data_IF_773612921462
#
_entry.id   IF_773612921462
#
_cell.length_a   1.000
_cell.length_b   1.000
_cell.length_c   1.000
_cell.angle_alpha   90.00
_cell.angle_beta   90.00
_cell.angle_gamma   90.00
#
_symmetry.space_group_name_H-M   'P 1'
#
loop_
_entity.id
_entity.type
_entity.pdbx_description
1 polymer ?
#
# COMPACT_ATOMS: atom_id res chain seq x y z
N UNK A 1 11.82 2.27 -14.76
CA UNK A 1 11.52 0.91 -13.87
C UNK A 1 10.50 1.81 -12.74
N UNK A 2 9.64 0.93 -12.45
CA UNK A 2 8.64 2.05 -11.60
C UNK A 2 9.32 1.70 -9.81
N UNK A 3 9.39 2.85 -9.03
CA UNK A 3 9.83 3.03 -8.05
C UNK A 3 8.90 2.19 -6.54
N UNK A 4 7.59 2.31 -7.02
CA UNK A 4 6.98 1.70 -6.25
C UNK A 4 6.22 0.28 -7.03
N UNK A 5 7.13 -0.91 -6.78
CA UNK A 5 6.95 -1.98 -7.05
C UNK A 5 6.91 -2.70 -5.65
N UNK A 6 5.47 -3.69 -5.47
CA UNK A 6 4.47 -4.33 -4.74
C UNK A 6 4.07 -3.12 -4.12
N UNK A 7 3.54 -2.10 -4.17
CA UNK A 7 3.39 -1.56 -3.19
C UNK A 7 2.05 -1.67 -2.49
N UNK A 8 1.28 -2.18 -3.70
CA UNK A 8 -0.14 -2.54 -3.41
C UNK A 8 -0.66 -3.89 -2.34
N UNK A 9 0.25 -4.65 -2.23
CA UNK A 9 0.74 -5.84 -1.03
C UNK A 9 1.38 -5.18 -0.14
N UNK A 10 2.21 -4.15 -0.07
CA UNK A 10 2.99 -3.99 1.11
C UNK A 10 2.45 -3.02 2.17
N UNK A 11 1.33 -2.03 1.30
CA UNK A 11 0.64 -0.91 1.82
C UNK A 11 -0.73 -1.00 1.35
N UNK A 12 -1.15 -2.50 1.73
CA UNK A 12 -2.52 -2.64 0.95
C UNK A 12 -3.62 -1.95 2.22
N UNK A 13 -2.81 -2.14 3.77
CA UNK A 13 -3.66 -1.89 4.96
C UNK A 13 -4.19 -0.32 5.11
N UNK A 14 -3.04 0.65 4.23
CA UNK A 14 -3.39 1.39 4.21
C UNK A 14 -3.92 2.44 3.04
N UNK A 15 -4.37 1.67 1.69
CA UNK A 15 -4.95 1.57 1.01
C UNK A 15 -6.00 1.51 1.32
N UNK A 16 -6.75 0.14 1.81
CA UNK A 16 -8.04 -0.41 2.75
C UNK A 16 -8.58 0.74 3.46
N UNK A 17 -7.69 1.70 4.59
CA UNK A 17 -7.89 2.76 5.47
C UNK A 17 -8.64 3.88 4.57
N UNK A 18 -8.34 4.46 3.27
CA UNK A 18 -8.74 5.20 2.29
C UNK A 18 -10.30 4.41 1.88
N UNK A 19 -10.16 3.53 1.01
CA UNK A 19 -11.20 3.00 0.74
C UNK A 19 -12.49 2.55 2.22
N UNK A 20 -12.03 2.34 3.33
CA UNK A 20 -13.22 2.45 4.05
C UNK A 20 -13.85 3.74 4.48
N UNK A 21 -13.17 5.00 4.34
CA UNK A 21 -13.68 5.82 4.51
C UNK A 21 -14.48 6.70 3.17
N UNK A 22 -13.71 5.98 1.75
CA UNK A 22 -14.37 6.24 0.54
C UNK A 22 -15.81 5.46 0.77
N UNK A 23 -15.78 4.22 1.02
CA UNK A 23 -17.18 3.30 1.21
C UNK A 23 -18.18 4.00 2.47
N UNK A 24 -17.79 4.59 3.59
CA UNK A 24 -18.46 5.52 4.41
C UNK A 24 -19.24 6.07 3.97
N UNK A 25 -17.95 7.52 3.26
CA UNK A 25 -18.91 8.51 2.52
C UNK A 25 -19.93 8.04 1.43
N UNK A 26 -19.62 7.43 0.20
CA UNK A 26 -20.07 6.58 -0.54
C UNK A 26 -21.48 6.01 -0.28
N UNK A 27 -21.53 5.17 0.66
CA UNK A 27 -22.72 4.84 1.34
C UNK A 27 -23.92 6.23 1.82
N UNK A 28 -23.37 7.05 2.57
CA UNK A 28 -23.82 8.10 3.46
C UNK A 28 -24.90 9.38 2.34
N UNK A 29 -24.06 9.62 1.51
CA UNK A 29 -24.61 10.60 0.21
C UNK A 29 -25.57 9.75 -0.50
N UNK A 30 -25.45 8.74 -0.66
CA UNK A 30 -26.53 7.47 -1.87
C UNK A 30 -27.67 7.25 -0.31
N UNK A 31 -27.50 7.47 0.71
CA UNK A 31 -28.50 6.96 1.47
C UNK A 31 -28.90 8.04 2.15
N UNK A 32 -28.76 8.76 2.95
CA UNK A 32 -28.49 9.31 3.57
C UNK A 32 -29.89 11.20 3.07
N UNK A 33 -30.99 11.17 3.27
CA UNK A 33 -31.77 11.99 2.75
C UNK A 33 -32.75 13.05 3.84
N UNK A 34 -31.89 14.65 3.97
CA UNK A 34 -32.09 15.58 5.29
C UNK A 34 -33.85 15.82 5.05
N UNK A 35 -34.07 15.67 3.71
CA UNK A 35 -35.86 15.93 3.25
C UNK A 35 -36.69 14.83 3.81
N UNK A 36 -36.43 13.76 3.76
CA UNK A 36 -36.73 13.41 5.08
C UNK A 36 -37.47 13.56 6.12
N UNK A 37 -38.53 12.85 5.94
CA UNK A 37 -39.65 13.32 7.15
C UNK A 37 -39.91 11.64 7.38
N UNK A 38 -40.34 11.73 8.82
CA UNK A 38 -40.81 10.39 9.53
C UNK A 38 -41.58 10.60 10.59
N UNK A 39 -42.56 9.98 10.58
CA UNK A 39 -43.63 10.60 11.77
C UNK A 39 -43.42 10.07 13.13
N UNK A 40 -42.24 9.36 13.27
CA UNK A 40 -41.37 9.33 14.84
C UNK A 40 -40.24 10.17 15.16
N UNK A 41 -39.63 10.55 13.85
CA UNK A 41 -38.36 10.46 13.92
C UNK A 41 -37.82 11.99 12.92
N UNK A 42 -36.83 12.11 13.62
CA UNK A 42 -36.05 13.09 12.37
C UNK A 42 -34.98 12.57 11.31
N UNK A 43 -35.27 13.03 10.69
CA UNK A 43 -33.97 12.57 9.28
C UNK A 43 -32.82 13.23 9.98
N UNK A 44 -31.90 12.06 9.26
CA UNK A 44 -30.57 12.12 9.61
C UNK A 44 -30.25 13.73 8.79
N UNK A 45 -29.24 14.53 9.49
CA UNK A 45 -29.01 15.81 8.58
C UNK A 45 -27.45 15.69 8.14
N UNK A 46 -26.82 16.46 6.79
CA UNK A 46 -25.77 16.48 5.85
C UNK A 46 -24.50 16.36 7.41
N UNK A 47 -23.69 15.65 6.98
CA UNK A 47 -22.46 16.03 7.53
C UNK A 47 -21.67 17.19 7.90
N UNK A 48 -21.39 17.22 9.17
CA UNK A 48 -20.46 18.49 9.53
C UNK A 48 -19.47 18.36 8.80
N UNK A 49 -18.58 19.82 9.09
CA UNK A 49 -17.47 19.85 9.02
C UNK A 49 -16.26 18.90 10.52
N UNK A 50 -17.12 19.22 11.19
CA UNK A 50 -16.36 18.59 12.41
C UNK A 50 -16.57 17.34 12.50
N UNK A 51 -17.47 16.90 12.12
CA UNK A 51 -17.69 14.91 12.07
C UNK A 51 -16.56 14.13 10.97
N UNK A 52 -16.40 15.13 9.66
CA UNK A 52 -15.53 14.74 8.43
C UNK A 52 -13.93 15.11 9.42
N UNK A 53 -13.53 16.50 10.39
CA UNK A 53 -12.25 16.65 10.48
C UNK A 53 -12.21 15.24 11.74
N UNK A 54 -13.17 14.41 12.82
CA UNK A 54 -13.17 13.76 13.27
C UNK A 54 -12.62 12.54 12.86
N UNK A 55 -13.36 12.15 11.35
CA UNK A 55 -13.23 10.99 10.88
C UNK A 55 -11.74 11.45 10.41
N UNK A 56 -11.48 11.83 9.94
CA UNK A 56 -10.22 11.96 9.16
C UNK A 56 -8.92 12.05 9.86
N UNK A 57 -9.18 12.69 11.43
CA UNK A 57 -8.59 12.26 12.42
C UNK A 57 -8.00 11.19 13.20
N UNK A 58 -9.38 10.45 13.33
CA UNK A 58 -9.54 8.74 13.57
C UNK A 58 -8.63 7.90 12.54
N UNK A 59 -8.91 8.03 11.30
CA UNK A 59 -8.25 7.55 10.54
C UNK A 59 -6.41 7.78 10.26
N UNK A 60 -6.04 9.00 10.22
CA UNK A 60 -4.74 9.34 10.62
C UNK A 60 -3.49 8.32 12.29
N UNK A 61 -5.14 8.56 13.24
CA UNK A 61 -4.76 7.32 14.31
C UNK A 61 -4.81 6.10 14.02
N UNK A 62 -5.31 5.60 13.29
CA UNK A 62 -5.59 4.19 13.98
C UNK A 62 -4.47 3.44 13.01
N UNK A 63 -3.09 3.65 12.06
CA UNK A 63 -2.41 3.04 11.75
C UNK A 63 -0.73 3.95 12.01
N UNK A 64 0.19 3.29 12.27
CA UNK A 64 1.15 3.98 12.50
C UNK A 64 2.51 4.27 10.98
N UNK A 65 1.97 3.67 10.11
CA UNK A 65 2.76 3.60 8.90
C UNK A 65 2.18 5.07 8.19
N UNK A 66 0.71 5.25 8.48
CA UNK A 66 -0.05 6.80 7.87
C UNK A 66 1.11 7.82 8.25
N UNK A 67 1.44 8.88 7.23
CA UNK A 67 1.68 10.40 7.46
C UNK A 67 0.57 11.09 7.82
N UNK A 68 -0.82 10.74 7.05
CA UNK A 68 -1.78 11.72 7.11
C UNK A 68 -2.58 11.38 5.73
N UNK A 69 -4.02 11.17 6.06
CA UNK A 69 -5.25 11.20 5.54
C UNK A 69 -6.30 12.45 4.88
N UNK A 70 -6.72 12.06 4.17
CA UNK A 70 -7.58 13.85 3.99
C UNK A 70 -8.93 13.35 3.14
N UNK A 71 -10.04 13.98 3.59
CA UNK A 71 -11.30 13.90 2.35
C UNK A 71 -11.66 15.20 1.98
N UNK A 72 -11.14 15.43 0.49
CA UNK A 72 -10.76 16.41 -0.62
C UNK A 72 -12.69 15.94 -1.40
N UNK A 73 -13.11 17.25 -1.07
CA UNK A 73 -14.34 17.55 -2.11
C UNK A 73 -14.11 18.02 -3.14
N UNK A 74 -14.95 17.85 -4.81
CA UNK A 74 -15.22 18.56 -6.13
C UNK A 74 -16.08 20.08 -5.01
N UNK A 75 -15.95 20.59 -6.36
CA UNK A 75 -15.99 22.00 -6.12
C UNK A 75 -18.06 22.35 -6.03
N UNK A 76 -18.23 22.92 -4.64
CA UNK A 76 -19.54 22.63 -4.61
C UNK A 76 -20.32 21.47 -4.22
N UNK A 77 -19.10 20.30 -3.77
CA UNK A 77 -19.99 18.83 -3.19
C UNK A 77 -20.27 19.06 -1.89
N UNK A 78 -19.33 19.76 -1.08
CA UNK A 78 -19.72 19.54 0.40
C UNK A 78 -20.75 20.75 1.04
N UNK A 79 -21.99 20.31 1.46
CA UNK A 79 -23.13 21.25 1.87
C UNK A 79 -22.75 21.99 2.97
N UNK A 80 -23.28 23.13 3.08
CA UNK A 80 -23.09 24.27 4.39
C UNK A 80 -21.80 24.40 4.74
N UNK A 81 -20.93 24.83 3.71
CA UNK A 81 -19.22 25.23 4.02
C UNK A 81 -19.22 26.72 3.20
N UNK A 82 -18.62 26.87 4.10
CA UNK A 82 -18.20 29.09 3.78
C UNK A 82 -17.35 28.64 2.22
N UNK A 83 -16.27 27.88 2.21
CA UNK A 83 -15.77 28.04 1.03
C UNK A 83 -16.56 27.05 -0.13
N UNK A 84 -16.10 27.52 -1.84
CA UNK A 84 -16.57 26.57 -2.12
C UNK A 84 -15.67 25.35 -2.36
N UNK A 85 -14.89 24.58 -1.82
CA UNK A 85 -13.70 23.71 -1.78
C UNK A 85 -13.63 22.91 -0.03
N UNK A 86 -13.83 22.44 0.61
CA UNK A 86 -13.58 21.90 1.86
C UNK A 86 -12.47 20.49 1.59
N UNK A 87 -11.23 20.26 2.51
CA UNK A 87 -10.30 19.57 2.15
C UNK A 87 -9.61 18.92 3.53
N UNK A 88 -10.70 18.85 4.41
CA UNK A 88 -9.88 18.20 5.96
C UNK A 88 -8.84 17.19 5.23
N UNK A 89 -7.57 17.64 6.19
CA UNK A 89 -6.37 16.59 6.24
C UNK A 89 -5.51 16.25 7.06
N UNK A 90 -5.90 15.29 8.28
CA UNK A 90 -5.03 14.95 9.50
C UNK A 90 -3.73 14.74 9.12
N UNK A 91 -2.44 15.20 9.59
CA UNK A 91 -1.48 14.15 9.41
C UNK A 91 -0.09 14.63 10.62
N UNK A 92 0.77 13.66 10.94
CA UNK A 92 1.80 14.05 11.78
C UNK A 92 2.80 14.73 11.21
N UNK A 93 3.23 15.18 12.42
CA UNK A 93 4.33 16.35 11.78
C UNK A 93 5.52 15.64 12.16
N UNK A 94 6.02 14.74 12.62
CA UNK A 94 6.99 14.10 12.48
C UNK A 94 6.88 12.40 12.75
N UNK A 95 8.29 11.44 12.75
CA UNK A 95 8.43 10.16 13.09
C UNK A 95 7.98 9.67 14.72
N UNK A 96 7.79 10.77 15.89
CA UNK A 96 7.96 10.39 16.56
C UNK A 96 6.93 9.85 17.28
N UNK A 97 7.02 9.30 18.19
CA UNK A 97 5.87 8.46 19.00
C UNK A 97 4.77 8.78 19.41
N UNK A 98 4.99 10.62 19.64
CA UNK A 98 4.10 11.55 20.05
C UNK A 98 2.53 11.42 18.98
N UNK A 99 1.84 11.23 19.51
CA UNK A 99 0.62 11.16 19.19
C UNK A 99 0.00 11.94 18.85
N UNK A 100 0.45 12.96 18.22
CA UNK A 100 0.39 14.46 18.03
C UNK A 100 -0.07 14.61 16.70
N UNK A 101 -1.07 15.19 16.33
CA UNK A 101 -1.65 14.96 15.30
C UNK A 101 -2.13 16.82 14.95
N UNK A 102 -2.07 17.00 13.45
CA UNK A 102 -2.88 18.39 13.08
C UNK A 102 -3.21 18.08 12.40
N UNK A 103 -4.62 18.78 12.44
CA UNK A 103 -5.54 18.73 11.12
C UNK A 103 -5.57 20.34 10.49
N UNK A 104 -5.58 20.21 9.42
CA UNK A 104 -5.85 21.35 8.37
C UNK A 104 -7.09 21.37 7.05
N UNK A 105 -7.47 22.47 6.99
CA UNK A 105 -8.81 22.49 5.88
C UNK A 105 -7.35 23.25 4.56
N UNK A 106 -6.92 21.89 3.38
CA UNK A 106 -6.16 21.98 2.46
C UNK A 106 -6.72 23.09 1.33
N UNK A 107 -8.09 23.80 1.46
CA UNK A 107 -8.94 24.40 0.51
C UNK A 107 -8.20 25.45 0.95
N UNK A 108 -7.63 25.64 2.22
CA UNK A 108 -6.99 27.14 2.22
C UNK A 108 -5.95 27.24 2.27
N UNK A 109 -5.08 26.24 1.73
CA UNK A 109 -3.55 26.59 1.07
C UNK A 109 -3.86 27.17 -0.48
N UNK A 110 -2.21 28.06 -0.36
CA UNK A 110 -2.13 28.63 -1.67
C UNK A 110 -2.30 27.66 -2.94
N UNK A 111 -1.88 26.70 -2.88
CA UNK A 111 -1.79 26.31 -3.97
C UNK A 111 -2.64 25.23 -4.54
N UNK A 112 -3.46 25.04 -3.50
CA UNK A 112 -4.87 24.18 -3.99
C UNK A 112 -5.09 22.63 -4.23
N UNK A 113 -5.73 21.72 -3.38
CA UNK A 113 -5.73 20.51 -3.63
C UNK A 113 -5.92 19.99 -4.96
N UNK A 114 -6.96 20.61 -5.60
CA UNK A 114 -7.82 20.49 -6.82
C UNK A 114 -6.23 20.68 -8.03
N UNK A 115 -5.36 21.11 -7.84
CA UNK A 115 -4.53 21.38 -8.85
C UNK A 115 -3.24 19.65 -8.92
N UNK A 116 -3.35 19.16 -7.99
CA UNK A 116 -2.94 18.06 -7.37
C UNK A 116 -2.43 16.76 -8.97
N UNK A 117 -1.68 16.12 -8.71
CA UNK A 117 -1.87 15.16 -9.75
C UNK A 117 -2.92 13.72 -9.25
N UNK A 118 -3.04 13.93 -8.24
CA UNK A 118 -3.49 12.46 -7.72
C UNK A 118 -5.59 12.79 -7.88
N UNK A 119 -5.58 14.28 -7.47
CA UNK A 119 -7.23 15.19 -7.50
C UNK A 119 -7.69 14.50 -8.96
N UNK A 120 -6.92 15.36 -9.82
CA UNK A 120 -6.89 15.69 -11.35
C UNK A 120 -7.29 14.06 -11.82
N UNK A 121 -6.57 13.31 -11.47
CA UNK A 121 -6.29 12.30 -12.29
C UNK A 121 -7.87 11.06 -11.73
N UNK A 122 -8.36 11.34 -10.92
CA UNK A 122 -9.52 10.77 -10.63
C UNK A 122 -10.82 11.09 -10.40
N UNK A 123 -10.53 12.45 -10.72
CA UNK A 123 -11.83 13.48 -11.27
C UNK A 123 -11.78 13.17 -12.75
N UNK A 124 -10.56 13.37 -13.59
CA UNK A 124 -10.89 13.23 -14.72
C UNK A 124 -11.29 11.96 -15.37
N UNK A 125 -10.90 10.72 -14.57
CA UNK A 125 -11.49 9.50 -14.91
C UNK A 125 -13.02 9.35 -14.25
N UNK A 126 -13.50 10.30 -13.40
CA UNK A 126 -14.89 10.15 -13.39
C UNK A 126 -15.68 11.08 -13.11
N UNK A 127 -15.59 12.16 -14.41
CA UNK A 127 -15.90 13.37 -14.91
C UNK A 127 -17.29 13.17 -15.35
N UNK A 128 -17.42 11.91 -15.87
CA UNK A 128 -18.95 11.23 -16.43
C UNK A 128 -19.55 10.85 -15.32
N UNK A 129 -20.80 10.53 -15.36
CA UNK A 129 -21.22 10.46 -14.29
C UNK A 129 -20.91 8.91 -14.41
N UNK A 130 -21.09 8.10 -13.26
CA UNK A 130 -20.23 7.01 -12.76
C UNK A 130 -21.20 5.69 -12.97
N UNK A 131 -20.76 4.83 -14.14
CA UNK A 131 -21.39 3.84 -13.75
C UNK A 131 -21.75 2.85 -12.55
N UNK A 132 -22.81 2.61 -12.35
CA UNK A 132 -23.29 1.88 -10.96
C UNK A 132 -22.25 0.16 -11.59
N UNK A 133 -22.38 -0.21 -13.31
CA UNK A 133 -21.73 -1.41 -13.28
C UNK A 133 -20.62 -1.54 -13.25
N UNK A 134 -19.66 -0.53 -13.24
CA UNK A 134 -18.11 -0.62 -12.44
C UNK A 134 -17.88 -0.39 -11.10
N UNK A 135 -18.90 -0.60 -10.14
CA UNK A 135 -19.19 -0.28 -8.58
C UNK A 135 -19.70 -1.32 -8.10
N UNK A 136 -18.93 -1.83 -6.65
CA UNK A 136 -19.42 -2.40 -5.90
C UNK A 136 -20.85 -1.88 -5.44
N UNK A 137 -22.12 -3.12 -5.75
CA UNK A 137 -23.21 -2.80 -4.87
C UNK A 137 -23.25 -3.43 -3.42
N UNK A 138 -23.59 -2.60 -3.12
CA UNK A 138 -23.57 -2.99 -0.82
C UNK A 138 -25.22 -2.45 -1.24
N UNK A 139 -25.83 -3.66 -0.10
CA UNK A 139 -27.18 -3.51 0.63
C UNK A 139 -26.97 -3.87 1.95
N UNK A 140 -28.16 -3.11 2.66
CA UNK A 140 -28.54 -3.01 3.55
C UNK A 140 -29.73 -3.57 4.55
N UNK A 141 -30.15 -4.61 4.54
CA UNK A 141 -31.13 -4.28 6.00
C UNK A 141 -31.72 -4.02 6.99
N UNK A 142 -31.84 -2.44 7.02
CA UNK A 142 -31.82 -1.52 8.21
C UNK A 142 -33.27 -1.92 8.95
N UNK A 143 -32.46 -2.33 9.92
CA UNK A 143 -34.27 -2.58 11.26
C UNK A 143 -34.37 -1.27 12.05
N UNK A 144 -35.29 -0.85 12.46
CA UNK A 144 -35.22 0.01 13.76
C UNK A 144 -36.30 -0.29 13.88
N UNK A 145 -36.32 0.44 15.72
CA UNK A 145 -37.67 0.41 16.40
C UNK A 145 -39.03 1.22 16.05
N UNK A 146 -39.76 0.73 16.20
CA UNK A 146 -41.10 1.40 16.04
C UNK A 146 -41.86 1.93 16.76
N UNK A 147 -41.16 2.38 17.93
CA UNK A 147 -41.59 2.75 18.73
C UNK A 147 -40.08 3.10 20.30
N UNK A 148 -40.33 4.39 21.02
CA UNK A 148 -39.40 4.23 22.20
C UNK A 148 -38.96 3.43 22.96
N UNK A 149 -40.40 2.83 23.15
CA UNK A 149 -40.36 1.39 24.00
C UNK A 149 -39.48 0.11 23.37
N UNK A 150 -39.19 0.56 21.26
CA UNK A 150 -39.05 -0.56 21.16
C UNK A 150 -39.21 -2.01 21.29
N UNK A 151 -41.02 -1.73 21.51
CA UNK A 151 -41.79 -3.21 21.21
C UNK A 151 -41.68 -4.24 19.63
N UNK A 152 -41.45 -3.37 18.76
CA UNK A 152 -41.19 -4.01 17.33
C UNK A 152 -40.35 -3.21 16.41
N UNK A 153 -39.63 -4.17 15.68
CA UNK A 153 -38.27 -3.85 14.68
C UNK A 153 -39.28 -3.66 13.15
N UNK A 154 -39.10 -2.29 12.54
CA UNK A 154 -39.78 -1.86 11.82
C UNK A 154 -38.96 -2.04 10.63
N UNK A 155 -39.27 -2.29 9.54
CA UNK A 155 -38.40 -1.58 8.40
C UNK A 155 -38.07 -0.20 8.00
N UNK A 156 -36.73 0.08 7.51
CA UNK A 156 -36.55 1.52 6.94
C UNK A 156 -37.62 2.32 6.28
N UNK A 157 -38.37 2.95 6.51
CA UNK A 157 -39.22 3.56 5.73
C UNK A 157 -38.79 4.08 4.17
N UNK A 158 -37.90 4.62 4.19
CA UNK A 158 -36.86 4.96 2.76
C UNK A 158 -36.19 3.86 2.01
N UNK A 159 -37.02 3.11 1.00
CA UNK A 159 -36.15 2.04 0.36
C UNK A 159 -35.33 0.64 1.60
N UNK A 160 -35.92 0.03 1.30
CA UNK A 160 -35.79 -1.74 2.01
C UNK A 160 -35.79 -2.00 1.05
N UNK A 161 -34.62 -3.63 0.09
CA UNK A 161 -32.79 -2.82 1.14
C UNK A 161 -32.96 -1.66 0.50
N UNK A 162 -31.54 -0.89 1.59
CA UNK A 162 -31.23 0.33 0.82
C UNK A 162 -30.14 -0.18 0.33
N UNK A 163 -29.17 0.29 -0.37
CA UNK A 163 -28.57 0.07 -1.57
C UNK A 163 -27.19 1.08 -1.71
N UNK A 164 -26.06 0.94 -1.89
CA UNK A 164 -25.10 2.03 -2.32
C UNK A 164 -24.13 0.78 -2.89
N UNK A 165 -23.44 2.08 -3.83
CA UNK A 165 -22.09 2.04 -4.99
C UNK A 165 -21.12 2.46 -4.60
N UNK A 166 -20.48 1.30 -4.08
CA UNK A 166 -18.79 1.99 -3.45
C UNK A 166 -17.51 1.80 -4.52
N UNK A 167 -16.70 1.89 -4.58
CA UNK A 167 -15.46 1.73 -5.18
C UNK A 167 -14.82 0.66 -4.52
N UNK A 168 -13.98 -0.20 -5.52
CA UNK A 168 -12.77 -1.48 -4.92
C UNK A 168 -11.62 -0.64 -4.98
N UNK A 169 -10.82 -1.15 -4.57
CA UNK A 169 -9.23 -0.98 -4.84
C UNK A 169 -8.74 -1.00 -5.77
N UNK A 170 -9.19 -1.48 -7.15
CA UNK A 170 -8.74 -1.38 -8.48
C UNK A 170 -9.26 -0.03 -9.05
N UNK A 171 -10.35 1.22 -8.16
CA UNK A 171 -10.96 1.95 -8.46
C UNK A 171 -10.02 3.34 -7.98
N UNK A 172 -9.02 2.86 -7.35
CA UNK A 172 -8.04 3.81 -6.37
C UNK A 172 -6.84 3.61 -7.08
N UNK A 173 -5.90 4.38 -6.98
CA UNK A 173 -4.22 3.75 -7.58
C UNK A 173 -3.17 4.98 -6.17
N UNK A 174 -2.04 4.24 -6.50
CA UNK A 174 -0.79 4.62 -6.01
C UNK A 174 -0.52 5.60 -7.14
N UNK A 175 0.02 7.20 -6.39
CA UNK A 175 0.86 7.92 -6.94
C UNK A 175 2.45 8.10 -6.71
N UNK A 176 3.36 8.13 -7.86
CA UNK A 176 4.63 8.00 -7.51
C UNK A 176 5.51 9.15 -6.07
N UNK A 177 6.27 8.34 -6.06
CA UNK A 177 6.82 9.41 -4.60
C UNK A 177 7.00 10.46 -4.55
N UNK A 178 6.30 11.90 -3.88
CA UNK A 178 6.48 12.87 -3.72
C UNK A 178 7.29 13.29 -2.77
N UNK A 179 7.70 14.33 -2.81
CA UNK A 179 8.34 15.07 -1.30
C UNK A 179 7.54 15.78 -1.11
N UNK A 180 6.59 15.87 0.31
CA UNK A 180 5.78 16.78 1.05
C UNK A 180 6.26 18.12 1.16
N UNK A 181 5.71 19.06 0.61
CA UNK A 181 6.36 20.25 1.55
C UNK A 181 5.10 21.42 0.66
N UNK A 182 5.12 22.44 1.87
CA UNK A 182 4.50 23.70 1.89
C UNK A 182 5.05 25.07 1.91
N UNK A 183 4.87 25.69 1.21
CA UNK A 183 5.38 26.98 1.25
C UNK A 183 5.76 28.20 2.65
N UNK A 184 4.32 27.60 3.47
CA UNK A 184 4.37 28.28 4.62
C UNK A 184 4.90 26.92 6.02
N UNK A 185 5.39 26.20 5.24
CA UNK A 185 5.91 25.09 6.34
C UNK A 185 4.16 24.55 7.16
N UNK A 186 3.51 24.37 6.75
CA UNK A 186 1.89 24.09 6.97
C UNK A 186 1.68 22.58 6.41
N UNK A 187 2.68 21.81 5.79
CA UNK A 187 2.35 20.26 5.47
C UNK A 187 4.03 19.92 5.98
N UNK A 188 4.31 18.51 6.20
CA UNK A 188 5.69 18.13 7.18
C UNK A 188 6.50 17.55 5.91
N UNK A 189 7.13 18.12 6.13
CA UNK A 189 8.60 17.68 5.26
C UNK A 189 9.20 16.67 5.45
N UNK A 190 8.23 15.56 4.30
CA UNK A 190 8.82 14.25 4.31
C UNK A 190 8.50 13.66 2.69
N UNK A 191 9.13 12.47 2.29
CA UNK A 191 8.80 11.83 0.93
C UNK A 191 8.04 10.59 1.47
N UNK A 192 6.71 10.58 0.65
CA UNK A 192 5.25 10.05 0.75
C UNK A 192 5.30 9.22 -0.40
N UNK A 193 4.33 8.16 -0.10
CA UNK A 193 3.57 7.61 -1.25
C UNK A 193 2.25 7.94 -1.19
N UNK A 194 1.60 8.16 -2.10
CA UNK A 194 0.26 8.70 -1.71
C UNK A 194 -1.17 7.28 -2.29
N UNK A 195 -2.07 6.98 -1.87
CA UNK A 195 -2.79 6.13 -2.09
C UNK A 195 -4.18 7.11 -2.12
N UNK A 196 -4.76 7.37 -3.31
CA UNK A 196 -6.07 7.94 -3.60
C UNK A 196 -7.32 7.02 -4.18
N UNK A 197 -8.12 7.15 -3.88
CA UNK A 197 -10.08 6.57 -3.85
C UNK A 197 -10.81 7.59 -4.00
N UNK A 198 -11.48 7.90 -5.00
CA UNK A 198 -12.95 8.40 -5.49
C UNK A 198 -13.88 7.97 -4.22
N UNK A 199 -14.72 8.86 -4.18
CA UNK A 199 -16.20 8.46 -3.26
C UNK A 199 -16.98 8.96 -3.87
N UNK A 200 -18.45 8.45 -3.75
CA UNK A 200 -19.38 9.03 -5.22
C UNK A 200 -21.10 9.12 -4.17
N UNK A 201 -21.89 9.96 -4.64
CA UNK A 201 -23.10 10.53 -4.16
C UNK A 201 -24.06 10.29 -5.21
N UNK A 202 -25.70 10.63 -4.55
CA UNK A 202 -26.39 11.15 -5.56
C UNK A 202 -26.42 12.44 -5.95
N UNK A 203 -27.17 12.82 -7.60
CA UNK A 203 -26.48 14.21 -8.37
C UNK A 203 -28.23 15.10 -7.71
N UNK A 204 -27.74 16.56 -8.03
CA UNK A 204 -29.01 17.17 -6.65
C UNK A 204 -30.34 16.21 -7.40
N UNK A 205 -30.55 15.82 -8.19
CA UNK A 205 -31.72 15.01 -8.63
C UNK A 205 -32.20 13.95 -8.00
N UNK A 206 -31.03 13.13 -7.66
CA UNK A 206 -31.50 11.85 -6.68
C UNK A 206 -31.25 10.31 -7.98
N UNK A 207 -31.00 11.32 -9.18
CA UNK A 207 -31.08 9.89 -9.98
C UNK A 207 -30.05 9.18 -10.25
N UNK A 208 -28.71 10.29 -10.61
CA UNK A 208 -27.43 9.09 -11.16
C UNK A 208 -26.48 9.52 -9.85
N UNK A 209 -25.45 9.01 -10.23
CA UNK A 209 -23.96 8.57 -9.19
C UNK A 209 -23.14 9.59 -9.93
N UNK A 210 -22.90 10.85 -9.28
CA UNK A 210 -21.73 11.56 -9.09
C UNK A 210 -20.78 11.46 -8.61
N UNK A 211 -19.62 11.52 -8.77
CA UNK A 211 -18.09 12.20 -8.54
C UNK A 211 -18.05 13.09 -7.31
N UNK A 212 -18.16 13.01 -5.62
CA UNK A 212 -18.02 13.64 -4.73
C UNK A 212 -16.94 14.23 -4.22
N UNK A 213 -15.78 13.39 -4.53
CA UNK A 213 -14.55 13.74 -4.28
C UNK A 213 -13.60 12.83 -3.97
N UNK A 214 -12.48 12.83 -3.21
CA UNK A 214 -11.49 11.71 -3.18
C UNK A 214 -10.69 11.58 -1.92
N UNK A 215 -10.88 10.92 -1.59
CA UNK A 215 -10.37 9.88 -0.15
C UNK A 215 -8.48 9.63 -0.38
N UNK A 216 -7.76 10.37 0.63
CA UNK A 216 -5.95 10.15 0.55
C UNK A 216 -5.66 9.26 1.67
N UNK A 217 -4.67 8.91 1.60
CA UNK A 217 -3.65 8.44 2.59
C UNK A 217 -2.56 8.43 2.19
N UNK A 218 -1.69 9.12 2.97
CA UNK A 218 -0.39 9.47 2.54
C UNK A 218 0.66 8.49 3.82
N UNK A 219 1.39 7.49 3.13
CA UNK A 219 2.43 6.30 4.03
C UNK A 219 3.83 7.10 3.62
N UNK A 220 4.39 6.60 4.54
CA UNK A 220 5.98 7.32 4.90
C UNK A 220 6.72 6.15 3.74
N UNK A 221 7.56 6.83 2.37
CA UNK A 221 8.50 6.36 1.72
C UNK A 221 9.52 5.37 2.67
N UNK A 222 9.25 5.42 3.60
CA UNK A 222 10.24 4.35 4.66
C UNK A 222 9.73 3.08 4.66
N UNK A 223 8.65 3.07 4.75
CA UNK A 223 8.08 1.66 5.24
C UNK A 223 7.61 0.75 3.65
N UNK A 224 8.50 1.51 2.24
CA UNK A 224 8.26 0.75 1.46
C UNK A 224 9.23 -0.04 1.35
N UNK A 225 9.26 -1.03 1.51
CA UNK A 225 10.92 -2.06 0.95
C UNK A 225 11.18 -2.61 -0.74
N UNK A 226 12.79 -2.27 -1.08
CA UNK A 226 13.32 -2.09 -2.24
C UNK A 226 13.46 -3.90 -2.32
N UNK A 227 12.79 -4.34 -3.75
CA UNK A 227 13.17 -5.52 -3.78
C UNK A 227 14.12 -5.18 -5.43
N UNK A 228 15.47 -5.59 -5.08
CA UNK A 228 17.33 -5.47 -5.84
C UNK A 228 17.17 -6.66 -6.64
N UNK A 229 16.99 -7.97 -6.42
CA UNK A 229 16.74 -9.13 -6.97
C UNK A 229 16.38 -8.80 -8.27
N UNK A 230 17.10 -10.37 -9.62
CA UNK A 230 16.69 -10.42 -10.55
C UNK A 230 15.26 -10.43 -10.71
N UNK A 231 14.72 -9.92 -11.83
CA UNK A 231 13.11 -10.18 -12.62
C UNK A 231 12.73 -9.98 -13.94
N UNK A 232 12.28 -10.33 -14.39
CA UNK A 232 11.26 -10.63 -15.68
C UNK A 232 11.34 -9.00 -16.32
N UNK A 233 11.58 -8.97 -17.36
CA UNK A 233 11.83 -7.68 -18.17
C UNK A 233 9.98 -6.64 -18.21
N UNK A 234 9.86 -7.41 -17.91
CA UNK A 234 8.13 -7.11 -18.06
C UNK A 234 7.86 -6.66 -16.88
N UNK A 235 8.28 -6.64 -15.89
CA UNK A 235 7.64 -6.55 -14.39
C UNK A 235 8.66 -5.06 -14.13
N UNK A 236 7.81 -4.03 -13.83
CA UNK A 236 8.44 -2.78 -13.38
C UNK A 236 8.66 -2.76 -12.00
N UNK A 237 9.90 -2.28 -11.99
CA UNK A 237 11.05 -2.06 -10.87
C UNK A 237 12.05 -1.21 -11.21
N UNK A 238 12.80 -0.24 -10.80
CA UNK A 238 13.59 0.46 -10.95
C UNK A 238 14.95 0.02 -10.04
N UNK A 239 14.34 -0.97 -9.11
CA UNK A 239 15.87 -1.76 -8.59
C UNK A 239 15.96 -3.04 -8.99
N UNK A 240 15.54 -3.43 -9.67
CA UNK A 240 15.14 -5.19 -10.27
C UNK A 240 16.92 -4.80 -10.86
N UNK A 241 17.60 -6.25 -10.72
CA UNK A 241 19.12 -6.50 -11.12
C UNK A 241 19.74 -5.75 -10.49
N UNK A 242 19.67 -4.84 -9.26
CA UNK A 242 20.88 -3.82 -9.43
C UNK A 242 21.76 -4.93 -7.73
N UNK A 243 21.21 -5.86 -7.55
CA UNK A 243 21.79 -6.70 -6.80
C UNK A 243 23.09 -7.19 -6.92
N UNK A 244 24.41 -6.91 -5.98
CA UNK A 244 25.44 -7.45 -6.23
C UNK A 244 25.69 -8.82 -6.10
N UNK A 245 24.80 -9.86 -6.19
CA UNK A 245 25.62 -11.41 -6.24
C UNK A 245 26.15 -11.76 -7.11
N UNK A 246 27.15 -13.06 -6.88
CA UNK A 246 27.53 -13.55 -8.04
C UNK A 246 26.75 -14.63 -8.22
N UNK A 247 26.57 -13.80 -10.09
CA UNK A 247 25.40 -14.71 -10.80
C UNK A 247 26.08 -16.11 -10.85
N UNK A 248 26.81 -16.69 -11.28
CA UNK A 248 27.29 -18.10 -11.14
C UNK A 248 27.07 -18.74 -10.08
N UNK A 249 27.42 -18.61 -8.74
CA UNK A 249 27.71 -19.19 -7.87
C UNK A 249 26.55 -18.37 -6.38
N UNK A 250 25.81 -17.60 -6.67
CA UNK A 250 24.54 -17.36 -5.76
C UNK A 250 23.64 -17.28 -6.45
N UNK A 251 22.48 -17.10 -5.75
CA UNK A 251 20.63 -16.59 -6.11
C UNK A 251 20.55 -15.56 -5.33
N UNK A 252 19.87 -14.71 -5.26
CA UNK A 252 19.52 -13.20 -4.85
C UNK A 252 17.85 -13.84 -4.22
N UNK A 253 18.25 -13.46 -3.01
CA UNK A 253 16.74 -13.00 -2.37
C UNK A 253 16.53 -12.05 -1.43
N UNK A 254 15.19 -11.03 -1.69
CA UNK A 254 14.80 -10.28 -0.85
C UNK A 254 14.47 -10.03 0.26
N UNK A 255 14.99 -9.10 0.93
CA UNK A 255 14.58 -9.18 2.26
C UNK A 255 13.75 -8.08 2.99
N UNK A 256 12.28 -8.19 3.25
CA UNK A 256 11.21 -7.46 3.74
C UNK A 256 11.65 -6.78 4.73
N UNK A 257 10.76 -5.62 5.38
CA UNK A 257 10.72 -5.05 6.45
C UNK A 257 12.16 -4.78 6.99
N UNK A 258 12.63 -4.14 6.16
CA UNK A 258 14.13 -3.65 6.43
C UNK A 258 13.95 -1.93 5.64
N UNK A 259 12.58 -1.69 5.11
CA UNK A 259 12.29 0.15 4.61
C UNK A 259 13.04 -0.02 3.42
N UNK A 260 13.15 1.47 2.80
CA UNK A 260 13.07 1.81 1.82
C UNK A 260 14.67 2.10 1.13
N UNK A 261 15.53 1.17 1.62
CA UNK A 261 17.30 1.25 1.77
C UNK A 261 17.50 0.05 0.54
N UNK A 262 18.69 0.57 -0.46
CA UNK A 262 19.46 -0.42 -0.91
C UNK A 262 19.99 -1.95 0.14
N UNK A 263 20.92 -2.83 -0.44
CA UNK A 263 21.38 -4.11 0.66
C UNK A 263 20.80 -4.88 1.45
N UNK A 264 19.22 -4.79 0.79
CA UNK A 264 17.94 -5.70 1.66
C UNK A 264 17.89 -6.86 0.90
N UNK A 265 18.42 -7.46 0.68
CA UNK A 265 18.65 -8.84 -0.08
C UNK A 265 19.84 -9.95 0.52
N UNK A 266 19.67 -11.33 0.16
CA UNK A 266 20.69 -12.21 0.71
C UNK A 266 21.27 -12.93 -0.54
N UNK A 267 22.68 -13.39 -0.81
CA UNK A 267 23.38 -13.94 -1.65
C UNK A 267 23.21 -15.37 -1.40
N UNK A 268 22.45 -16.05 -1.42
CA UNK A 268 22.49 -17.63 -1.08
C UNK A 268 23.09 -18.62 -2.08
N UNK A 269 23.73 -19.43 -1.99
CA UNK A 269 24.71 -20.27 -2.82
C UNK A 269 23.57 -21.00 -3.15
N UNK A 270 24.21 -21.19 -4.75
CA UNK A 270 23.56 -21.91 -5.43
C UNK A 270 23.60 -23.62 -5.68
N UNK A 271 22.57 -24.70 -5.47
CA UNK A 271 23.13 -26.03 -5.98
C UNK A 271 24.61 -26.06 -6.38
N UNK A 272 25.23 -27.32 -5.96
CA UNK A 272 26.79 -27.32 -6.26
C UNK A 272 27.67 -26.86 -5.82
N UNK A 273 27.11 -25.13 -4.76
CA UNK A 273 28.41 -24.13 -4.36
C UNK A 273 27.82 -24.25 -2.64
N UNK A 274 28.88 -24.57 -1.99
CA UNK A 274 29.07 -23.88 -0.46
C UNK A 274 29.63 -22.88 -0.37
N UNK A 275 28.73 -22.20 0.89
CA UNK A 275 29.13 -20.78 1.49
C UNK A 275 30.72 -21.27 2.08
N UNK A 276 31.75 -20.46 1.71
CA UNK A 276 33.07 -20.72 2.57
C UNK A 276 33.75 -20.48 3.84
N UNK A 277 32.72 -19.68 4.41
CA UNK A 277 32.98 -18.99 6.12
C UNK A 277 32.18 -20.07 6.77
N UNK A 278 33.28 -20.24 8.10
CA UNK A 278 32.58 -20.56 9.17
C UNK A 278 31.92 -19.76 9.66
N UNK A 279 30.21 -19.22 9.30
CA UNK A 279 29.70 -18.17 10.64
C UNK A 279 28.03 -19.14 10.64
N UNK A 280 27.61 -18.29 11.27
CA UNK A 280 26.11 -18.76 11.92
C UNK A 280 25.23 -18.63 10.50
N UNK A 281 25.65 -18.10 9.51
CA UNK A 281 24.74 -17.93 8.62
C UNK A 281 25.27 -19.04 6.85
N UNK A 282 24.08 -19.22 6.15
CA UNK A 282 24.46 -19.66 5.16
C UNK A 282 24.63 -18.95 3.18
N UNK A 283 24.67 -17.66 3.76
CA UNK A 283 24.80 -16.16 2.73
C UNK A 283 25.16 -14.98 2.85
N UNK A 284 25.55 -14.68 1.75
CA UNK A 284 26.15 -12.85 2.53
C UNK A 284 24.94 -11.93 2.08
N UNK A 285 25.35 -11.26 3.23
CA UNK A 285 24.29 -10.26 3.60
C UNK A 285 24.49 -9.15 2.14
N UNK A 286 23.40 -8.77 1.55
CA UNK A 286 23.45 -7.78 0.67
C UNK A 286 23.84 -6.48 1.14
N UNK A 287 23.60 -5.89 2.44
CA UNK A 287 24.49 -4.79 3.00
C UNK A 287 25.86 -4.86 2.95
N UNK A 288 26.19 -5.79 3.21
CA UNK A 288 28.25 -6.04 3.15
C UNK A 288 28.59 -6.39 1.74
N UNK A 289 27.87 -6.82 0.51
CA UNK A 289 28.14 -6.98 -0.48
C UNK A 289 27.86 -5.64 -1.30
N UNK A 290 26.67 -4.55 -0.75
CA UNK A 290 26.86 -3.15 -1.69
C UNK A 290 27.77 -2.32 -1.29
N UNK A 291 28.46 -2.74 0.07
CA UNK A 291 29.43 -1.70 0.61
C UNK A 291 31.19 -2.29 0.23
N UNK A 292 31.00 -3.32 0.00
CA UNK A 292 32.63 -3.70 -0.40
C UNK A 292 32.53 -3.63 -2.07
N UNK A 293 31.03 -3.59 -2.46
CA UNK A 293 31.04 -3.34 -4.16
C UNK A 293 31.04 -1.68 -4.03
N UNK A 294 30.82 -0.67 -3.10
CA UNK A 294 31.77 0.66 -3.18
C UNK A 294 32.72 0.94 -3.12
N UNK A 295 33.32 -0.02 -2.21
CA UNK A 295 35.05 0.14 -2.13
C UNK A 295 35.32 -0.22 -2.93
N UNK A 296 35.10 -1.40 -4.03
CA UNK A 296 36.24 -1.05 -5.11
C UNK A 296 35.72 -0.60 -5.91
N UNK A 297 34.75 0.23 -6.24
CA UNK A 297 34.53 1.01 -6.84
C UNK A 297 34.99 3.05 -6.77
N UNK A 298 35.20 3.21 -5.40
CA UNK A 298 35.95 4.01 -4.83
C UNK A 298 37.95 3.78 -5.12
N UNK A 299 38.56 5.12 -5.05
CA UNK A 299 39.94 5.09 -4.73
C UNK A 299 40.34 4.10 -3.98
N UNK A 300 39.86 3.40 -3.19
CA UNK A 300 40.40 2.76 -1.75
C UNK A 300 40.05 0.93 -2.46
N UNK A 301 40.11 0.48 -3.67
CA UNK A 301 40.00 -0.44 -4.10
C UNK A 301 40.48 -1.75 -3.82
N UNK A 302 41.71 -1.44 -3.00
CA UNK A 302 42.36 -2.48 -2.66
C UNK A 302 42.24 -3.07 -1.05
N UNK A 303 41.11 -2.01 -0.52
CA UNK A 303 40.52 -2.67 0.80
C UNK A 303 39.06 -3.60 0.77
N UNK A 304 38.88 -3.40 -0.88
CA UNK A 304 37.71 -4.12 -0.98
C UNK A 304 38.45 -5.81 -1.12
N UNK A 305 37.26 -6.59 -0.31
CA UNK A 305 37.01 -8.22 -0.56
C UNK A 305 35.79 -8.55 -1.28
N UNK A 306 35.38 -7.44 -2.09
CA UNK A 306 34.10 -7.87 -3.12
C UNK A 306 34.41 -9.36 -3.67
N UNK A 307 35.69 -9.36 -4.14
CA UNK A 307 36.15 -10.65 -5.09
C UNK A 307 35.59 -12.13 -4.50
N UNK A 308 35.85 -11.92 -3.15
CA UNK A 308 35.92 -13.27 -1.95
C UNK A 308 34.21 -13.34 -1.78
N UNK A 309 34.08 -12.53 -1.70
CA UNK A 309 31.91 -12.95 -1.36
C UNK A 309 31.30 -13.32 -2.49
N UNK A 310 32.30 -14.91 -2.84
CA UNK A 310 31.03 -15.74 -3.59
C UNK A 310 31.22 -16.62 -3.17
N UNK A 311 30.46 -18.02 -3.63
CA UNK A 311 30.60 -19.47 -2.91
C UNK A 311 31.18 -19.85 -3.95
N UNK A 312 32.18 -21.47 -3.29
CA UNK A 312 32.96 -22.18 -3.50
C UNK A 312 32.30 -23.65 -4.26
N UNK A 313 32.89 -24.13 -5.04
CA UNK A 313 32.45 -25.07 -5.56
C UNK A 313 32.03 -26.65 -4.10
N UNK A 314 30.84 -27.24 -3.97
CA UNK A 314 30.75 -28.37 -2.96
C UNK A 314 31.23 -29.33 -2.96
N UNK A 315 32.26 -30.09 -2.24
CA UNK A 315 33.35 -31.08 -2.21
C UNK A 315 32.58 -32.32 -2.70
N UNK A 316 31.61 -32.52 -2.16
CA UNK A 316 30.73 -33.85 -2.16
C UNK A 316 30.10 -34.16 -3.90
N UNK A 317 29.99 -33.14 -4.87
CA UNK A 317 29.95 -33.22 -6.08
C UNK A 317 31.07 -33.89 -7.06
N UNK A 318 31.97 -34.00 -6.44
CA UNK A 318 33.66 -34.66 -6.64
C UNK A 318 33.93 -36.45 -6.57
N UNK A 319 33.00 -36.89 -5.64
CA UNK A 319 32.83 -38.21 -4.85
C UNK A 319 31.92 -39.03 -6.54
N UNK A 320 32.64 -39.41 -7.45
CA UNK A 320 31.76 -40.47 -7.81
C UNK A 320 31.65 -41.74 -7.39
N UNK A 321 30.20 -42.19 -7.37
CA UNK A 321 30.53 -43.68 -6.83
C UNK A 321 31.35 -44.61 -7.06
N UNK A 322 32.48 -44.63 -6.79
CA UNK A 322 33.34 -45.57 -7.19
C UNK A 322 32.77 -47.37 -6.49
N UNK A 323 32.09 -46.82 -6.36
CA UNK A 323 31.00 -48.88 -5.07
C UNK A 323 29.98 -48.70 -6.34
N UNK A 324 29.69 -49.04 -7.50
CA UNK A 324 28.55 -49.96 -8.23
C UNK A 324 29.42 -50.92 -8.88
N UNK A 325 31.18 -50.86 -9.45
CA UNK A 325 31.88 -51.84 -9.97
C UNK A 325 32.27 -52.60 -8.84
N UNK A 326 32.47 -52.53 -7.41
CA UNK A 326 32.93 -53.41 -6.13
C UNK A 326 31.65 -53.54 -5.59
N UNK A 327 30.73 -53.74 -6.02
CA UNK A 327 29.33 -54.46 -5.36
C UNK A 327 28.80 -55.71 -6.35
N UNK A 328 29.34 -55.03 -7.72
CA UNK A 328 29.01 -55.89 -8.60
C UNK A 328 30.15 -57.28 -8.44
N UNK A 329 31.28 -56.70 -8.13
CA UNK A 329 32.21 -57.84 -8.17
C UNK A 329 31.95 -58.63 -6.34
N UNK A 330 31.75 -58.05 -5.71
CA UNK A 330 31.63 -58.28 -4.19
C UNK A 330 30.60 -59.54 -4.88
N UNK A 331 29.38 -59.39 -4.98
CA UNK A 331 28.23 -60.70 -5.74
C UNK A 331 28.94 -61.63 -6.45
N UNK A 332 29.56 -61.21 -7.58
CA UNK A 332 30.10 -62.20 -8.66
C UNK A 332 31.06 -62.75 -7.82
N UNK A 333 31.79 -62.63 -7.04
CA UNK A 333 32.57 -63.02 -6.44
C UNK A 333 31.60 -63.92 -5.57
N UNK A 334 30.82 -63.65 -4.87
CA UNK A 334 29.99 -64.73 -3.67
C UNK A 334 29.09 -65.55 -4.55
N UNK A 335 28.87 -65.29 -5.75
CA UNK A 335 28.14 -66.47 -6.58
C UNK A 335 28.57 -67.24 -6.71
N UNK A 336 29.67 -67.04 -7.17
CA UNK A 336 31.49 -68.09 -7.65
C UNK A 336 31.66 -69.25 -6.64
N UNK A 337 31.45 -68.34 -5.00
CA UNK A 337 32.11 -69.38 -4.35
C UNK A 337 31.02 -70.10 -3.40
N UNK A 338 29.39 -69.90 -3.72
CA UNK A 338 27.89 -70.29 -3.54
C UNK A 338 27.73 -71.59 -4.55
N UNK A 339 29.00 -72.25 -5.78
CA UNK A 339 28.52 -73.52 -6.46
C UNK A 339 29.60 -74.56 -5.77
#
# INVERSE_FOLDING_TARGET
>A
GDVLNDVDIQLESQARLALTLSHFLSSFYQIVNPAEDFPLRKAELDLTDEQLIGEVLAAAGGDYKVVGVGIFFDRGKFRNYRLPYFGPYAYRAGKDISRKYTVIDWAGLPDGYENEIWFRTLKARWATNADRSELTEHWLKLFIRSDYAGNALVHHESGFPLYSYAPELKHGQWFPPTFQCSRNNTLPRQWIVTYAVPFFGLDALGINLEFKGVVRVDAYLSYLDINQCAMPHYVPNAFKGSDRCDYQSTVCEPVFGRGFRLGKYKCRCRPGYEYPFIDHNDFFNGDAMDTQWDLLMSNDSLLSRFHQLKCRIAIASSLKPLNSMLLLLTVYFAMLIGR
#
